data_IF_824175270595
#
_entry.id   IF_824175270595
#
_cell.length_a   1.000
_cell.length_b   1.000
_cell.length_c   1.000
_cell.angle_alpha   90.00
_cell.angle_beta   90.00
_cell.angle_gamma   90.00
#
_symmetry.space_group_name_H-M   'P 1'
#
loop_
_entity.id
_entity.type
_entity.pdbx_description
1 polymer ?
#
# COMPACT_ATOMS: atom_id res chain seq x y z
N UNK A 1 -24.83 -6.30 90.16
CA UNK A 1 -26.30 -6.31 89.29
C UNK A 1 -25.63 -7.67 88.02
N UNK A 2 -26.15 -8.70 88.31
CA UNK A 2 -26.05 -9.55 87.56
C UNK A 2 -25.07 -10.40 86.64
N UNK A 3 -24.05 -11.52 86.56
CA UNK A 3 -24.21 -12.71 86.70
C UNK A 3 -24.20 -13.27 85.24
N UNK A 4 -23.37 -14.26 85.21
CA UNK A 4 -23.06 -15.53 84.75
C UNK A 4 -22.73 -15.85 83.24
N UNK A 5 -22.35 -16.87 82.99
CA UNK A 5 -22.14 -18.11 82.13
C UNK A 5 -21.46 -18.22 81.09
N UNK A 6 -20.62 -18.64 80.60
CA UNK A 6 -20.41 -19.79 79.25
C UNK A 6 -21.53 -20.62 78.77
N UNK A 7 -21.22 -20.85 77.50
CA UNK A 7 -21.71 -22.33 77.49
C UNK A 7 -21.14 -22.82 75.95
N UNK A 8 -20.73 -24.08 75.97
CA UNK A 8 -20.54 -25.00 74.97
C UNK A 8 -21.68 -25.06 74.17
N UNK A 9 -21.62 -25.51 72.81
CA UNK A 9 -22.50 -25.69 71.42
C UNK A 9 -21.87 -26.54 70.68
N UNK A 10 -21.47 -27.44 70.43
CA UNK A 10 -20.96 -28.30 69.17
C UNK A 10 -22.35 -28.57 68.41
N UNK A 11 -21.78 -28.23 67.02
CA UNK A 11 -22.75 -27.68 66.35
C UNK A 11 -22.14 -28.80 64.79
N UNK A 12 -22.36 -30.52 64.54
CA UNK A 12 -21.81 -31.28 63.92
C UNK A 12 -22.99 -30.58 62.40
N UNK A 13 -22.28 -30.08 61.53
CA UNK A 13 -23.22 -30.49 60.12
C UNK A 13 -22.37 -31.27 59.74
N UNK A 14 -22.63 -32.97 59.19
CA UNK A 14 -22.35 -33.83 58.34
C UNK A 14 -23.09 -33.30 56.63
N UNK A 15 -22.43 -32.92 56.26
CA UNK A 15 -22.56 -33.25 54.49
C UNK A 15 -21.18 -33.04 53.93
N UNK A 16 -20.42 -34.38 53.19
CA UNK A 16 -20.64 -35.36 52.41
C UNK A 16 -20.15 -34.85 51.21
N UNK A 17 -18.99 -35.54 50.60
CA UNK A 17 -18.42 -35.86 49.12
C UNK A 17 -17.93 -34.58 48.41
N UNK A 18 -16.58 -34.71 47.34
CA UNK A 18 -16.47 -35.95 46.96
C UNK A 18 -14.70 -35.37 46.62
N UNK A 19 -13.78 -35.76 46.80
CA UNK A 19 -12.95 -35.64 46.11
C UNK A 19 -12.96 -36.44 44.57
N UNK A 20 -12.66 -35.52 43.13
CA UNK A 20 -12.62 -36.19 42.23
C UNK A 20 -11.40 -34.96 41.45
N UNK A 21 -10.05 -35.74 41.24
CA UNK A 21 -9.73 -35.36 40.39
C UNK A 21 -10.40 -35.52 39.17
N UNK A 22 -10.43 -34.67 38.37
CA UNK A 22 -11.29 -34.69 36.82
C UNK A 22 -10.45 -34.60 35.58
N UNK A 23 -11.00 -35.36 35.00
CA UNK A 23 -10.06 -35.64 33.44
C UNK A 23 -10.44 -35.04 32.81
N UNK A 24 -9.65 -34.85 31.97
CA UNK A 24 -9.62 -33.86 30.39
C UNK A 24 -11.49 -34.35 30.21
N UNK A 25 -12.25 -32.71 29.38
CA UNK A 25 -12.81 -32.58 28.69
C UNK A 25 -12.38 -31.70 27.11
N UNK A 26 -11.98 -32.69 26.37
CA UNK A 26 -11.55 -32.08 24.81
C UNK A 26 -12.69 -31.23 24.55
N UNK A 27 -13.08 -30.00 25.16
CA UNK A 27 -14.15 -29.28 24.02
C UNK A 27 -13.52 -29.08 22.76
N UNK A 28 -13.60 -29.73 22.12
CA UNK A 28 -13.35 -29.70 20.76
C UNK A 28 -14.47 -28.29 20.05
N UNK A 29 -13.80 -27.23 20.53
CA UNK A 29 -14.21 -25.67 19.55
C UNK A 29 -13.99 -26.74 18.39
N UNK A 30 -15.55 -25.99 17.60
CA UNK A 30 -15.57 -26.30 16.09
C UNK A 30 -14.03 -25.48 15.18
N UNK A 31 -13.35 -26.24 14.50
CA UNK A 31 -12.80 -26.03 13.66
C UNK A 31 -12.98 -24.82 13.00
N UNK A 32 -14.32 -24.39 12.73
CA UNK A 32 -14.71 -23.29 12.16
C UNK A 32 -14.31 -22.29 12.35
N UNK A 33 -13.81 -21.86 14.33
CA UNK A 33 -13.82 -20.58 14.60
C UNK A 33 -12.53 -20.24 13.87
N UNK A 34 -11.53 -21.41 13.99
CA UNK A 34 -10.22 -20.62 13.56
C UNK A 34 -9.84 -20.28 12.27
N UNK A 35 -11.03 -20.82 11.28
CA UNK A 35 -11.15 -20.64 9.85
C UNK A 35 -11.80 -19.28 9.68
N UNK A 36 -13.12 -18.89 10.47
CA UNK A 36 -12.96 -17.63 10.27
C UNK A 36 -12.59 -16.40 10.89
N UNK A 37 -11.73 -16.26 11.76
CA UNK A 37 -10.57 -15.52 12.23
C UNK A 37 -9.32 -14.94 11.13
N UNK A 38 -9.12 -16.52 10.27
CA UNK A 38 -8.03 -16.93 9.34
C UNK A 38 -8.14 -16.02 7.88
N UNK A 39 -9.76 -16.32 7.78
CA UNK A 39 -10.24 -15.52 6.49
C UNK A 39 -10.43 -13.71 6.71
N UNK A 40 -10.23 -13.45 7.67
CA UNK A 40 -10.66 -11.86 7.93
C UNK A 40 -9.04 -10.76 7.92
N UNK A 41 -7.30 -12.04 7.98
CA UNK A 41 -6.48 -11.67 7.82
C UNK A 41 -5.37 -11.98 6.50
N UNK A 42 -6.03 -10.90 5.64
CA UNK A 42 -5.75 -10.81 3.91
C UNK A 42 -4.00 -10.47 4.36
N UNK A 43 -3.07 -11.35 3.85
CA UNK A 43 -1.61 -10.93 3.74
C UNK A 43 -1.31 -10.26 3.08
N UNK A 44 -0.81 -8.43 3.84
CA UNK A 44 -0.43 -7.52 2.68
C UNK A 44 0.69 -7.76 1.98
N UNK A 45 0.68 -7.39 0.96
CA UNK A 45 1.82 -7.41 0.15
C UNK A 45 2.73 -6.05 0.08
N UNK A 46 3.52 -5.25 0.53
CA UNK A 46 4.09 -4.14 0.59
C UNK A 46 4.74 -3.77 -0.65
N UNK A 47 5.24 -2.55 -1.41
CA UNK A 47 5.94 -2.20 -2.03
C UNK A 47 6.65 -0.98 -2.34
N UNK A 48 7.54 -0.88 -2.43
CA UNK A 48 7.80 1.08 -2.48
C UNK A 48 8.59 1.23 -4.03
N UNK A 49 8.61 3.24 -4.23
CA UNK A 49 9.20 3.19 -5.34
C UNK A 49 9.51 4.39 -5.12
N UNK A 50 10.86 4.61 -5.12
CA UNK A 50 11.99 5.80 -5.36
C UNK A 50 11.78 6.28 -6.55
N UNK A 51 11.13 7.66 -6.66
CA UNK A 51 11.16 8.61 -8.25
C UNK A 51 12.48 9.12 -8.18
N UNK A 52 13.04 8.79 -9.65
CA UNK A 52 13.73 9.55 -10.21
C UNK A 52 13.42 10.83 -11.22
N UNK A 53 14.13 11.96 -11.06
CA UNK A 53 13.71 12.68 -12.02
C UNK A 53 13.81 12.68 -13.64
N UNK A 54 12.96 13.39 -14.07
CA UNK A 54 12.85 12.89 -15.68
C UNK A 54 12.89 14.72 -16.26
N UNK A 55 12.97 14.82 -17.96
CA UNK A 55 12.78 15.98 -18.23
C UNK A 55 13.47 17.20 -17.53
N UNK A 56 14.46 17.07 -16.56
CA UNK A 56 15.51 18.01 -16.04
C UNK A 56 14.22 18.87 -14.79
N UNK A 57 13.06 17.92 -14.53
CA UNK A 57 11.96 18.75 -13.57
C UNK A 57 12.69 18.86 -12.18
N UNK A 58 13.20 17.90 -11.26
CA UNK A 58 13.62 18.47 -10.35
C UNK A 58 12.97 17.75 -9.32
N UNK A 59 11.62 16.70 -9.77
CA UNK A 59 11.02 16.06 -9.12
C UNK A 59 11.46 14.89 -8.49
N UNK A 60 11.27 14.76 -6.84
CA UNK A 60 11.67 13.88 -6.33
C UNK A 60 10.67 13.10 -5.43
N UNK A 61 10.58 12.20 -4.98
CA UNK A 61 9.44 11.70 -3.84
C UNK A 61 9.59 9.65 -3.96
N UNK A 62 8.74 9.63 -3.17
CA UNK A 62 8.62 8.00 -2.77
C UNK A 62 7.20 8.03 -2.95
N UNK A 63 6.95 6.25 -2.84
CA UNK A 63 5.51 5.69 -3.19
C UNK A 63 5.93 4.51 -1.97
N UNK A 64 4.67 4.47 -1.33
CA UNK A 64 4.35 3.15 -0.60
C UNK A 64 2.61 2.53 -1.41
N UNK A 65 3.18 1.29 -1.76
CA UNK A 65 1.72 0.43 -2.00
C UNK A 65 1.55 -1.15 -0.91
N UNK A 66 0.35 -0.63 -0.65
CA UNK A 66 -0.20 -1.63 0.45
C UNK A 66 -1.48 -2.53 -0.83
N UNK A 67 -0.84 -4.13 -0.62
CA UNK A 67 -2.03 -5.09 -2.10
C UNK A 67 -2.41 -6.07 -0.84
N UNK A 68 -3.61 -6.38 -0.91
CA UNK A 68 -4.65 -6.91 0.55
C UNK A 68 -5.94 -7.26 -0.74
N UNK A 69 -5.49 -8.61 -0.84
CA UNK A 69 -6.61 -9.16 -1.77
C UNK A 69 -6.41 -8.62 -3.11
N UNK A 70 -7.33 -7.96 -3.38
CA UNK A 70 -7.49 -6.88 -4.92
C UNK A 70 -7.61 -5.85 -4.43
N UNK A 71 -7.16 -5.34 -3.58
CA UNK A 71 -7.86 -3.76 -3.09
C UNK A 71 -6.37 -3.22 -3.05
N UNK A 72 -5.38 -2.31 -3.80
CA UNK A 72 -4.37 -1.58 -3.76
C UNK A 72 -4.20 -0.47 -3.06
N UNK A 73 -4.00 -0.09 -2.01
CA UNK A 73 -3.98 1.78 -1.34
C UNK A 73 -2.17 2.06 -1.97
N UNK A 74 -2.34 2.97 -2.29
CA UNK A 74 -0.80 3.73 -2.97
C UNK A 74 -1.16 5.03 -2.21
N UNK A 75 0.27 5.28 -1.64
CA UNK A 75 0.59 6.74 -0.78
C UNK A 75 1.61 7.18 -1.97
N UNK A 76 1.64 8.33 -2.25
CA UNK A 76 2.86 9.08 -3.15
C UNK A 76 2.74 10.38 -2.07
N UNK A 77 4.25 10.91 -2.05
CA UNK A 77 4.66 11.72 -1.51
C UNK A 77 5.81 12.35 -2.20
N UNK A 78 5.58 13.33 -3.34
CA UNK A 78 6.55 14.10 -4.46
C UNK A 78 6.60 15.61 -4.01
N UNK A 79 7.55 16.18 -4.28
CA UNK A 79 8.11 17.70 -4.10
C UNK A 79 8.91 18.16 -5.25
N UNK A 80 8.54 19.86 -6.06
CA UNK A 80 9.15 20.10 -7.41
C UNK A 80 8.20 20.09 -8.42
N UNK A 81 7.24 19.77 -7.76
CA UNK A 81 5.85 19.40 -9.28
C UNK A 81 5.60 21.06 -9.35
N UNK A 82 5.01 21.19 -10.32
CA UNK A 82 4.64 22.52 -11.00
C UNK A 82 3.09 23.07 -9.83
N UNK A 83 3.62 23.82 -8.84
CA UNK A 83 2.72 24.46 -8.35
C UNK A 83 1.24 24.87 -8.56
N UNK A 84 0.15 24.81 -7.72
CA UNK A 84 -1.27 24.84 -8.31
C UNK A 84 -1.49 24.28 -9.53
N UNK A 85 -0.88 22.93 -9.86
CA UNK A 85 -1.12 22.30 -10.99
C UNK A 85 -1.74 20.86 -10.68
N UNK A 86 -2.91 20.21 -11.44
CA UNK A 86 -3.13 18.23 -11.65
C UNK A 86 -2.18 18.42 -11.95
N UNK A 87 -1.39 16.95 -11.50
CA UNK A 87 -0.26 15.96 -11.64
C UNK A 87 -1.36 14.67 -12.21
N UNK A 88 -1.19 14.54 -13.53
CA UNK A 88 -1.38 12.74 -14.03
C UNK A 88 -0.84 11.70 -13.15
N UNK A 89 -1.04 11.13 -12.85
CA UNK A 89 -0.01 10.11 -12.31
C UNK A 89 -0.90 8.58 -12.82
N UNK A 90 0.14 7.36 -13.09
CA UNK A 90 -0.04 6.09 -14.02
C UNK A 90 0.47 5.41 -13.48
N UNK A 91 0.51 4.21 -12.96
CA UNK A 91 1.03 3.08 -12.94
C UNK A 91 0.89 2.68 -14.26
N UNK A 92 2.54 2.14 -14.81
CA UNK A 92 2.25 1.85 -16.26
C UNK A 92 3.20 -0.19 -16.32
N UNK A 93 2.93 -0.10 -17.58
CA UNK A 93 3.57 -1.71 -17.79
C UNK A 93 3.47 -2.82 -19.30
N UNK A 94 4.04 -3.12 -19.38
CA UNK A 94 3.69 -4.18 -20.48
C UNK A 94 2.92 -5.11 -20.33
N UNK A 95 2.05 -5.42 -21.42
CA UNK A 95 0.57 -6.80 -20.94
C UNK A 95 1.37 -7.68 -21.65
N UNK A 96 2.06 -7.37 -22.41
CA UNK A 96 2.68 -8.81 -23.37
C UNK A 96 3.71 -9.15 -22.79
N UNK A 97 4.21 -10.31 -22.93
CA UNK A 97 5.85 -10.68 -22.27
C UNK A 97 6.62 -10.61 -21.39
N UNK A 98 5.69 -10.33 -20.27
CA UNK A 98 6.12 -10.03 -18.59
C UNK A 98 7.33 -9.18 -18.46
N UNK A 99 7.67 -8.51 -19.72
CA UNK A 99 8.74 -7.56 -19.44
C UNK A 99 8.39 -6.47 -18.18
N UNK A 100 9.55 -6.03 -17.78
CA UNK A 100 9.77 -5.39 -16.77
C UNK A 100 9.51 -3.61 -17.53
N UNK A 101 8.76 -3.13 -17.08
CA UNK A 101 8.56 -1.27 -16.80
C UNK A 101 10.22 -0.84 -16.18
N UNK A 102 10.69 0.15 -16.59
CA UNK A 102 12.08 0.61 -16.54
C UNK A 102 11.36 1.96 -16.72
N UNK A 103 12.67 2.91 -16.16
CA UNK A 103 12.14 4.63 -16.10
C UNK A 103 13.26 4.91 -17.77
N UNK A 104 13.24 5.57 -18.57
CA UNK A 104 13.57 6.10 -19.09
C UNK A 104 14.87 7.00 -18.83
N UNK A 105 15.74 6.33 -19.79
CA UNK A 105 17.19 7.06 -19.81
C UNK A 105 16.74 8.43 -20.60
N UNK A 106 18.11 9.36 -20.74
CA UNK A 106 18.31 10.89 -21.63
C UNK A 106 18.32 10.22 -22.66
N UNK A 107 18.81 9.27 -23.33
CA UNK A 107 18.88 8.85 -24.92
C UNK A 107 17.21 8.31 -25.55
N UNK A 108 16.62 8.60 -24.67
CA UNK A 108 15.40 7.94 -24.67
C UNK A 108 14.21 9.61 -25.23
N UNK A 109 14.97 10.75 -25.52
CA UNK A 109 14.80 11.41 -26.40
C UNK A 109 15.47 11.32 -27.90
N UNK A 110 14.67 11.05 -28.54
CA UNK A 110 15.20 10.44 -30.07
C UNK A 110 14.85 11.58 -31.15
N UNK A 111 14.77 12.68 -30.75
CA UNK A 111 14.65 13.64 -31.61
C UNK A 111 15.93 14.80 -31.33
N UNK A 112 16.13 14.63 -29.98
CA UNK A 112 17.52 15.61 -29.16
C UNK A 112 16.80 16.81 -29.74
N UNK A 113 15.42 17.19 -28.61
CA UNK A 113 14.50 18.46 -28.47
C UNK A 113 14.82 18.63 -26.64
N UNK A 114 15.56 17.57 -26.23
CA UNK A 114 15.65 17.41 -24.58
C UNK A 114 14.23 17.12 -24.08
N UNK A 115 13.17 17.03 -24.29
CA UNK A 115 12.39 16.58 -23.66
C UNK A 115 11.52 15.00 -24.04
N UNK A 116 12.03 14.16 -23.36
CA UNK A 116 11.18 13.28 -23.14
C UNK A 116 9.76 12.77 -23.15
N UNK A 117 8.97 12.74 -24.39
CA UNK A 117 7.90 13.14 -24.68
C UNK A 117 7.53 11.66 -24.21
N UNK A 118 5.70 11.30 -24.09
CA UNK A 118 5.11 10.14 -23.67
C UNK A 118 5.60 8.83 -24.95
N UNK A 119 4.83 9.28 -26.07
CA UNK A 119 5.88 7.94 -27.32
C UNK A 119 7.24 7.74 -26.90
N UNK A 120 8.31 8.75 -26.53
CA UNK A 120 9.94 8.27 -26.56
C UNK A 120 9.61 7.37 -25.13
N UNK A 121 9.04 7.76 -24.05
CA UNK A 121 9.22 7.21 -22.67
C UNK A 121 8.42 5.90 -22.79
N UNK A 122 7.58 5.84 -23.79
CA UNK A 122 6.63 4.41 -23.59
C UNK A 122 7.24 2.65 -24.03
N UNK A 123 8.52 3.34 -24.76
CA UNK A 123 9.65 1.82 -24.82
C UNK A 123 9.68 1.34 -23.47
N UNK A 124 10.04 2.21 -22.84
CA UNK A 124 10.81 1.93 -21.46
C UNK A 124 9.83 1.62 -20.42
N UNK A 125 8.61 2.23 -20.22
CA UNK A 125 7.42 2.20 -19.04
C UNK A 125 6.41 1.50 -19.51
N UNK A 126 6.33 1.61 -20.60
CA UNK A 126 5.05 0.78 -21.10
C UNK A 126 3.60 1.62 -21.27
N UNK A 127 2.47 1.23 -21.79
CA UNK A 127 1.01 1.43 -21.43
C UNK A 127 0.71 1.77 -20.16
N UNK A 128 -0.21 2.71 -20.12
CA UNK A 128 -0.80 3.14 -19.11
C UNK A 128 -1.54 1.60 -18.48
N UNK A 129 -2.00 0.84 -17.53
CA UNK A 129 -2.31 0.06 -16.92
C UNK A 129 -3.72 0.29 -15.87
N UNK A 130 -2.92 1.46 -15.01
CA UNK A 130 -4.43 1.70 -13.91
C UNK A 130 -3.50 4.14 -14.22
N UNK A 131 -4.85 4.56 -14.20
CA UNK A 131 -4.73 5.56 -13.62
C UNK A 131 -5.14 6.11 -12.09
N UNK A 132 -3.82 6.47 -11.28
CA UNK A 132 -4.12 7.14 -9.91
C UNK A 132 -5.53 8.23 -9.72
N UNK A 133 -6.38 8.64 -9.69
CA UNK A 133 -7.34 8.85 -9.76
C UNK A 133 -7.96 9.13 -8.17
N UNK A 134 -8.42 10.27 -8.10
CA UNK A 134 -8.56 11.75 -8.37
C UNK A 134 -6.93 11.73 -8.59
N UNK A 135 -6.86 12.84 -9.86
CA UNK A 135 -5.50 13.56 -10.13
C UNK A 135 -5.30 14.59 -9.00
N UNK A 136 -3.62 14.24 -8.65
CA UNK A 136 -3.65 15.01 -6.93
C UNK A 136 -3.15 17.02 -7.87
N UNK A 137 -3.47 17.93 -7.08
CA UNK A 137 -3.04 18.98 -7.21
C UNK A 137 -1.99 19.44 -6.34
N UNK A 138 -0.70 19.66 -7.00
CA UNK A 138 -0.05 20.17 -5.82
C UNK A 138 0.36 21.23 -4.95
N UNK A 139 0.44 21.47 -4.05
CA UNK A 139 0.22 22.63 -3.26
C UNK A 139 0.91 23.51 -3.81
N UNK A 140 0.77 24.86 -3.15
CA UNK A 140 1.95 26.32 -3.59
C UNK A 140 2.98 26.23 -3.44
N UNK A 141 3.80 25.29 -2.98
CA UNK A 141 5.01 24.76 -2.60
C UNK A 141 5.41 23.82 -3.62
N UNK A 142 4.58 23.11 -4.38
CA UNK A 142 4.95 22.15 -5.67
C UNK A 142 5.25 20.38 -5.07
N UNK A 143 4.19 20.71 -3.34
CA UNK A 143 4.08 19.47 -2.87
C UNK A 143 2.73 18.07 -2.98
N UNK A 144 2.93 16.98 -3.62
CA UNK A 144 1.81 16.18 -3.39
C UNK A 144 2.34 15.28 -2.35
N UNK A 145 0.76 15.30 -0.91
CA UNK A 145 1.13 13.88 -0.58
C UNK A 145 -0.64 13.32 -0.49
N UNK A 146 -0.17 11.89 -1.46
CA UNK A 146 -1.46 11.53 -2.26
C UNK A 146 -1.61 10.50 -1.62
N UNK A 147 -2.91 10.13 -1.22
CA UNK A 147 -3.53 8.19 -0.60
C UNK A 147 -4.38 8.08 -1.17
N UNK A 148 -4.66 6.78 -2.43
CA UNK A 148 -6.00 5.99 -2.56
C UNK A 148 -5.54 5.18 -2.49
N UNK A 149 -7.10 3.74 -2.78
CA UNK A 149 -7.01 2.85 -2.71
C UNK A 149 -8.19 2.27 -3.85
N UNK A 150 -7.54 1.60 -4.81
CA UNK A 150 -8.23 0.80 -5.74
C UNK A 150 -8.37 -0.75 -6.08
N UNK A 151 -9.61 -1.02 -6.45
CA UNK A 151 -9.73 -2.18 -6.90
C UNK A 151 -9.07 -2.51 -7.84
N UNK A 152 -8.18 -3.41 -8.35
CA UNK A 152 -7.46 -3.67 -9.50
C UNK A 152 -7.61 -5.40 -9.73
N UNK A 153 -7.55 -5.57 -10.73
CA UNK A 153 -7.54 -7.08 -11.66
C UNK A 153 -6.29 -7.44 -11.76
N UNK A 154 -6.56 -8.56 -12.10
CA UNK A 154 -4.77 -9.41 -12.83
C UNK A 154 -3.77 -8.99 -13.87
N UNK A 155 -4.38 -8.07 -14.51
CA UNK A 155 -3.68 -7.24 -15.64
C UNK A 155 -2.70 -6.39 -15.11
N UNK A 156 -2.40 -5.84 -14.36
CA UNK A 156 -1.59 -5.08 -13.28
C UNK A 156 -1.05 -5.83 -12.54
N UNK A 157 -0.97 -7.12 -12.15
CA UNK A 157 0.04 -7.99 -11.74
C UNK A 157 0.98 -8.78 -12.39
N UNK A 158 2.29 -9.04 -12.23
CA UNK A 158 2.88 -8.99 -10.77
C UNK A 158 3.15 -7.66 -10.65
N UNK A 159 2.95 -6.59 -9.55
CA UNK A 159 3.32 -5.06 -9.66
C UNK A 159 4.39 -4.84 -9.58
N UNK A 160 5.84 -5.67 -9.34
CA UNK A 160 7.21 -5.23 -9.20
C UNK A 160 7.94 -5.30 -10.42
N UNK A 161 6.54 -5.94 -11.91
CA UNK A 161 7.37 -5.75 -12.93
C UNK A 161 6.72 -4.00 -13.97
N UNK A 162 6.46 -3.69 -12.85
CA UNK A 162 5.56 -1.79 -13.37
C UNK A 162 6.08 -0.88 -12.92
N UNK A 163 6.26 0.22 -13.32
CA UNK A 163 6.74 1.60 -13.25
C UNK A 163 5.58 2.67 -12.65
N UNK A 164 5.35 3.55 -11.64
CA UNK A 164 4.61 4.46 -11.40
C UNK A 164 5.60 5.63 -12.67
N UNK A 165 4.61 7.10 -13.16
CA UNK A 165 5.40 7.69 -13.74
C UNK A 165 4.06 9.07 -13.18
N UNK A 166 4.90 10.03 -12.90
CA UNK A 166 4.09 11.12 -12.68
C UNK A 166 4.26 11.98 -13.33
N UNK A 167 3.17 12.98 -14.04
CA UNK A 167 3.68 13.84 -14.80
C UNK A 167 2.94 15.06 -14.82
N UNK A 168 3.76 16.42 -15.89
CA UNK A 168 3.26 17.96 -16.03
C UNK A 168 4.21 18.29 -15.74
N UNK A 169 5.13 18.55 -17.29
CA UNK A 169 6.24 20.14 -16.45
C UNK A 169 5.99 20.92 -17.15
N UNK A 170 6.29 22.01 -16.33
CA UNK A 170 6.20 23.58 -17.25
C UNK A 170 7.71 24.33 -18.07
N UNK A 171 6.99 24.16 -19.45
CA UNK A 171 7.99 24.23 -20.84
C UNK A 171 7.78 25.66 -21.15
N UNK A 172 8.73 26.74 -20.67
CA UNK A 172 8.72 27.97 -21.12
C UNK A 172 7.70 28.41 -20.56
N UNK A 173 7.07 28.40 -19.56
CA UNK A 173 6.07 28.90 -18.68
C UNK A 173 4.19 28.26 -19.16
N UNK A 174 4.63 27.75 -19.73
CA UNK A 174 3.71 26.64 -19.99
C UNK A 174 3.82 25.66 -19.32
N UNK A 175 2.22 25.35 -18.62
CA UNK A 175 2.24 23.79 -17.68
C UNK A 175 1.50 23.18 -19.51
N UNK A 176 2.57 21.61 -19.28
CA UNK A 176 1.88 20.78 -20.22
C UNK A 176 1.56 18.80 -19.67
N UNK A 177 0.42 18.77 -19.30
CA UNK A 177 0.50 17.78 -18.45
C UNK A 177 0.78 16.79 -18.31
N UNK A 178 1.22 16.32 -19.76
CA UNK A 178 1.42 15.29 -20.63
C UNK A 178 2.70 14.70 -20.72
N UNK A 179 3.70 15.80 -20.21
CA UNK A 179 5.41 15.40 -20.11
C UNK A 179 5.27 14.50 -19.19
N UNK A 180 6.07 13.29 -18.86
CA UNK A 180 6.50 12.80 -17.86
C UNK A 180 8.12 13.72 -16.88
N UNK A 181 7.67 13.89 -15.76
CA UNK A 181 8.00 14.32 -14.50
C UNK A 181 9.11 13.89 -13.52
N UNK A 182 8.59 12.38 -13.32
CA UNK A 182 9.45 11.67 -12.79
C UNK A 182 8.48 9.78 -12.54
N UNK A 183 9.90 9.45 -12.82
CA UNK A 183 9.61 7.86 -12.80
C UNK A 183 10.55 6.64 -11.83
N UNK A 184 9.25 5.68 -11.35
CA UNK A 184 9.94 5.06 -10.30
C UNK A 184 9.48 3.53 -10.50
N UNK A 185 10.42 2.67 -10.48
CA UNK A 185 10.23 1.32 -10.38
C UNK A 185 9.39 0.71 -9.44
N UNK A 186 8.63 -0.29 -9.25
CA UNK A 186 7.94 -0.70 -8.25
C UNK A 186 8.83 -1.75 -7.85
N UNK A 187 9.17 -1.57 -6.48
CA UNK A 187 9.96 -2.60 -5.77
C UNK A 187 8.77 -3.70 -4.79
N UNK A 188 9.77 -4.79 -4.54
CA UNK A 188 8.65 -5.43 -3.08
C UNK A 188 9.91 -5.69 -2.19
N UNK A 189 8.62 -4.75 -0.88
CA UNK A 189 9.45 -4.66 0.68
C UNK A 189 9.31 -5.91 1.21
N UNK A 190 10.35 -6.61 1.41
CA UNK A 190 10.65 -7.67 1.93
C UNK A 190 10.20 -7.93 3.28
N UNK A 191 9.20 -6.79 4.21
CA UNK A 191 8.69 -6.75 4.91
C UNK A 191 7.67 -7.23 5.19
N UNK A 192 6.84 -8.27 4.76
CA UNK A 192 5.73 -8.42 4.80
C UNK A 192 5.17 -8.69 6.26
N UNK A 193 4.43 -7.86 6.88
CA UNK A 193 3.98 -7.99 8.30
C UNK A 193 2.42 -7.99 8.18
N UNK A 194 1.51 -8.57 8.92
CA UNK A 194 0.09 -8.97 8.54
C UNK A 194 -0.46 -7.28 9.10
N UNK A 195 -1.70 -6.83 8.65
CA UNK A 195 -2.12 -6.06 8.72
C UNK A 195 -3.61 -6.74 9.52
N UNK A 196 -3.95 -5.49 10.74
CA UNK A 196 -5.31 -6.23 11.49
C UNK A 196 -5.91 -5.33 11.18
N UNK A 197 -7.32 -5.42 10.56
CA UNK A 197 -8.22 -4.40 10.28
C UNK A 197 -9.03 -4.01 11.61
#
# INVERSE_FOLDING_TARGET
MKKYLMPIYSMMFLLSTVFMTSCSNDEVMPDNVKQEQDAMKHKAKLYTVDFGSLNDSGVSGTAELTLVGDQLTVHIMASGLVPDKTHPQHIHGFETDNRNSTCPQESADTDDDGIITIPEGAPFYGAVLLTLSPLPMADAEGNIDFTETYTIDSSITPLQNRAIVLHGLNIDGQYVATIPVACGQIKVENKGGYINN
#
